data_IF_149789669362
#
_entry.id   IF_149789669362
#
_cell.length_a   1.000
_cell.length_b   1.000
_cell.length_c   1.000
_cell.angle_alpha   90.00
_cell.angle_beta   90.00
_cell.angle_gamma   90.00
#
_symmetry.space_group_name_H-M   'P 1'
#
loop_
_entity.id
_entity.type
_entity.pdbx_description
1 polymer ?
#
# COMPACT_ATOMS: atom_id res chain seq x y z
N UNK A 1 -40.98 -3.35 -20.01
CA UNK A 1 -40.11 -4.63 -19.73
C UNK A 1 -38.61 -3.57 -19.25
N UNK A 2 -38.18 -3.72 -17.92
CA UNK A 2 -37.16 -3.32 -17.65
C UNK A 2 -35.62 -4.45 -17.89
N UNK A 3 -34.88 -4.35 -18.40
CA UNK A 3 -33.50 -5.45 -18.30
C UNK A 3 -32.49 -4.59 -18.18
N UNK A 4 -32.42 -4.61 -16.43
CA UNK A 4 -31.14 -4.36 -15.61
C UNK A 4 -29.42 -4.40 -16.53
N UNK A 5 -28.84 -3.31 -16.91
CA UNK A 5 -27.38 -3.16 -17.40
C UNK A 5 -26.78 -4.78 -16.16
N UNK A 6 -26.49 -5.57 -16.76
CA UNK A 6 -24.88 -6.04 -16.12
C UNK A 6 -23.75 -5.10 -16.10
N UNK A 7 -22.97 -4.75 -15.21
CA UNK A 7 -21.72 -4.20 -14.73
C UNK A 7 -20.94 -5.69 -15.23
N UNK A 8 -20.36 -5.30 -16.53
CA UNK A 8 -19.09 -6.61 -16.35
C UNK A 8 -18.15 -5.52 -15.97
N UNK A 9 -17.71 -6.63 -14.93
CA UNK A 9 -16.06 -6.62 -14.56
C UNK A 9 -15.22 -7.28 -15.75
N UNK A 10 -14.60 -6.19 -16.48
CA UNK A 10 -14.00 -6.82 -17.62
C UNK A 10 -12.76 -7.45 -16.44
N UNK A 11 -12.09 -8.67 -16.26
CA UNK A 11 -11.01 -9.28 -15.85
C UNK A 11 -10.30 -9.61 -17.24
N UNK A 12 -8.96 -9.18 -17.52
CA UNK A 12 -8.27 -9.57 -18.58
C UNK A 12 -7.95 -10.87 -18.48
N UNK A 13 -7.90 -11.90 -19.38
CA UNK A 13 -8.04 -13.72 -19.35
C UNK A 13 -6.50 -13.90 -19.88
N UNK A 14 -5.54 -12.98 -20.26
CA UNK A 14 -4.07 -12.86 -20.81
C UNK A 14 -3.76 -12.95 -19.43
N UNK A 15 -2.26 -13.36 -19.26
CA UNK A 15 -1.25 -13.75 -18.33
C UNK A 15 -1.48 -13.80 -16.84
N UNK A 16 -2.73 -14.40 -16.48
CA UNK A 16 -3.22 -15.19 -15.78
C UNK A 16 -2.27 -16.16 -15.48
N UNK A 17 -1.10 -15.97 -14.21
CA UNK A 17 -0.34 -17.26 -13.70
C UNK A 17 -0.71 -17.95 -12.94
N UNK A 18 -0.90 -19.46 -12.67
CA UNK A 18 -1.02 -20.41 -11.89
C UNK A 18 -0.09 -21.64 -11.82
N UNK A 19 0.08 -21.15 -10.23
CA UNK A 19 0.92 -22.27 -9.37
C UNK A 19 0.48 -23.72 -9.02
N UNK A 20 0.23 -24.73 -9.99
CA UNK A 20 -0.17 -26.32 -9.94
C UNK A 20 0.41 -26.84 -8.76
N UNK A 21 1.85 -26.77 -8.63
CA UNK A 21 2.72 -27.43 -7.89
C UNK A 21 2.89 -27.17 -6.42
N UNK A 22 1.96 -25.90 -5.91
CA UNK A 22 2.70 -25.01 -5.03
C UNK A 22 4.19 -25.56 -3.86
N UNK A 23 5.07 -25.30 -5.02
CA UNK A 23 6.55 -24.66 -4.62
C UNK A 23 7.29 -23.99 -3.86
N UNK A 24 6.71 -22.93 -3.48
CA UNK A 24 6.71 -21.52 -3.14
C UNK A 24 8.13 -21.32 -4.03
N UNK A 25 7.42 -21.01 -4.86
CA UNK A 25 8.24 -21.05 -6.56
C UNK A 25 7.81 -20.02 -7.23
N UNK A 26 8.09 -18.64 -7.43
CA UNK A 26 7.08 -17.61 -8.52
C UNK A 26 7.34 -18.53 -9.71
N UNK A 27 6.66 -19.73 -10.31
CA UNK A 27 7.37 -20.62 -11.40
C UNK A 27 6.09 -20.81 -11.84
N UNK A 28 4.85 -20.29 -12.03
CA UNK A 28 3.69 -20.65 -12.19
C UNK A 28 3.38 -20.88 -14.00
N UNK A 29 2.69 -21.16 -14.45
CA UNK A 29 2.64 -21.35 -15.72
C UNK A 29 0.82 -20.08 -16.21
N UNK A 30 1.45 -19.51 -17.13
CA UNK A 30 -0.27 -18.79 -17.97
C UNK A 30 -1.06 -19.75 -18.46
N UNK A 31 -1.93 -19.65 -17.69
CA UNK A 31 -3.20 -20.13 -18.07
C UNK A 31 -3.39 -19.75 -19.64
N UNK A 32 -4.24 -20.84 -20.49
CA UNK A 32 -4.92 -20.38 -21.89
C UNK A 32 -5.87 -19.22 -21.72
N UNK A 33 -5.64 -18.54 -22.44
CA UNK A 33 -7.30 -17.80 -22.77
C UNK A 33 -8.20 -18.50 -23.69
N UNK A 34 -8.44 -19.27 -23.08
CA UNK A 34 -9.85 -20.46 -23.70
C UNK A 34 -10.86 -20.86 -22.69
N UNK A 35 -12.06 -20.84 -23.28
CA UNK A 35 -13.03 -21.50 -22.25
C UNK A 35 -12.46 -22.67 -21.54
N UNK A 36 -11.66 -23.71 -21.98
CA UNK A 36 -11.46 -24.79 -21.41
C UNK A 36 -10.83 -24.51 -19.96
N UNK A 37 -9.75 -23.55 -20.13
CA UNK A 37 -9.19 -23.17 -18.91
C UNK A 37 -9.96 -21.81 -18.26
N UNK A 38 -11.18 -21.42 -18.31
CA UNK A 38 -11.86 -20.31 -17.85
C UNK A 38 -13.27 -20.62 -17.43
N UNK A 39 -13.72 -22.02 -17.87
CA UNK A 39 -15.00 -22.46 -17.69
C UNK A 39 -16.03 -22.39 -18.76
N UNK A 40 -17.03 -22.07 -18.56
CA UNK A 40 -18.10 -21.87 -19.79
C UNK A 40 -17.89 -20.42 -19.99
N UNK A 41 -17.28 -19.41 -18.98
CA UNK A 41 -17.26 -17.93 -19.43
C UNK A 41 -17.13 -17.27 -20.72
N UNK A 42 -17.80 -16.47 -21.31
CA UNK A 42 -17.23 -15.59 -22.39
C UNK A 42 -16.76 -15.02 -22.89
N UNK A 43 -16.00 -15.26 -23.49
CA UNK A 43 -14.45 -14.68 -23.61
C UNK A 43 -14.63 -13.73 -24.90
N UNK A 44 -14.81 -12.17 -24.11
CA UNK A 44 -15.09 -11.21 -25.07
C UNK A 44 -13.09 -10.74 -25.71
N UNK A 45 -13.01 -11.18 -26.82
CA UNK A 45 -12.11 -10.72 -27.88
C UNK A 45 -11.74 -9.45 -28.45
N UNK A 46 -12.65 -8.89 -28.02
CA UNK A 46 -12.32 -7.20 -27.96
C UNK A 46 -12.41 -6.12 -27.03
N UNK A 47 -11.59 -5.49 -26.54
CA UNK A 47 -11.30 -4.72 -25.25
C UNK A 47 -12.27 -4.08 -25.22
N UNK A 48 -13.36 -3.40 -24.45
CA UNK A 48 -14.11 -2.62 -24.26
C UNK A 48 -13.21 -1.28 -24.14
N UNK A 49 -13.71 0.01 -24.77
CA UNK A 49 -13.47 1.00 -24.93
C UNK A 49 -13.69 1.63 -23.51
N UNK A 50 -12.75 1.87 -22.46
CA UNK A 50 -12.69 2.56 -20.82
C UNK A 50 -11.21 2.84 -20.77
N UNK A 51 -11.35 4.04 -20.00
CA UNK A 51 -9.92 4.65 -19.66
C UNK A 51 -9.22 3.62 -18.71
N UNK A 52 -8.52 2.83 -19.66
CA UNK A 52 -7.88 2.23 -18.82
C UNK A 52 -6.33 2.58 -17.79
N UNK A 53 -5.51 2.38 -17.40
CA UNK A 53 -4.76 2.73 -16.24
C UNK A 53 -3.53 3.52 -17.57
N UNK A 54 -3.10 4.57 -17.53
CA UNK A 54 -1.78 4.88 -18.01
C UNK A 54 -0.57 3.96 -17.84
N UNK A 55 -0.55 3.18 -17.04
CA UNK A 55 0.91 2.61 -16.93
C UNK A 55 0.40 1.02 -16.59
N UNK A 56 0.82 0.10 -17.47
CA UNK A 56 0.88 -1.73 -17.30
C UNK A 56 1.99 -2.38 -17.35
N UNK A 57 2.06 -2.84 -15.83
CA UNK A 57 3.19 -3.66 -15.73
C UNK A 57 2.53 -5.11 -15.98
N UNK A 58 3.84 -5.85 -15.90
CA UNK A 58 3.33 -7.52 -16.44
C UNK A 58 3.26 -8.11 -15.16
N UNK A 59 2.77 -9.31 -15.20
CA UNK A 59 2.03 -9.63 -13.44
C UNK A 59 3.33 -9.84 -12.68
N UNK A 60 4.82 -10.18 -13.49
CA UNK A 60 5.82 -10.25 -12.24
C UNK A 60 6.42 -9.03 -11.87
N UNK A 61 6.50 -8.26 -12.85
CA UNK A 61 6.75 -6.88 -12.44
C UNK A 61 5.78 -6.01 -11.42
N UNK A 62 4.42 -6.56 -11.40
CA UNK A 62 3.49 -5.97 -10.74
C UNK A 62 3.33 -6.92 -9.19
N UNK A 63 4.09 -7.64 -9.11
CA UNK A 63 4.24 -8.71 -7.62
C UNK A 63 5.30 -8.24 -7.26
N UNK A 64 6.70 -7.70 -7.78
CA UNK A 64 7.91 -7.19 -7.33
C UNK A 64 6.93 -5.87 -6.87
N UNK A 65 6.48 -4.73 -7.56
CA UNK A 65 5.70 -3.27 -7.30
C UNK A 65 5.20 -3.77 -6.13
N UNK A 66 4.18 -4.11 -6.42
CA UNK A 66 3.14 -4.10 -4.91
C UNK A 66 3.64 -4.83 -3.57
N UNK A 67 4.67 -6.11 -3.49
CA UNK A 67 5.60 -6.59 -2.43
C UNK A 67 6.42 -5.09 -1.69
N UNK A 68 7.09 -4.84 -2.60
CA UNK A 68 7.69 -3.28 -2.49
C UNK A 68 7.02 -2.18 -1.68
N UNK A 69 5.65 -2.03 -2.08
CA UNK A 69 5.01 -0.68 -1.53
C UNK A 69 4.04 -1.12 -1.22
N UNK A 70 3.50 -2.07 -0.90
CA UNK A 70 1.83 -2.45 -0.03
C UNK A 70 1.87 -2.10 1.05
N UNK A 71 0.86 -0.98 1.62
CA UNK A 71 1.09 -1.33 3.19
C UNK A 71 1.40 -0.02 4.03
N UNK A 72 1.87 0.18 4.51
CA UNK A 72 2.73 1.51 5.37
C UNK A 72 3.85 0.84 5.31
N UNK A 73 4.32 1.13 4.39
CA UNK A 73 6.54 0.95 4.28
C UNK A 73 7.13 2.11 4.54
N UNK A 74 6.85 3.34 4.50
CA UNK A 74 7.35 5.01 5.20
C UNK A 74 7.44 4.64 6.90
N UNK A 75 8.29 4.67 7.77
CA UNK A 75 9.63 4.71 7.10
C UNK A 75 10.39 3.03 7.40
N UNK A 76 9.48 2.49 7.78
CA UNK A 76 9.77 0.98 7.64
C UNK A 76 8.09 -0.12 8.23
N UNK A 77 7.67 -1.18 7.90
CA UNK A 77 7.06 -1.97 8.00
C UNK A 77 7.43 -2.35 9.23
N UNK A 78 6.16 -2.36 10.30
CA UNK A 78 5.86 -2.90 11.65
C UNK A 78 6.11 -4.39 11.69
N UNK A 79 5.68 -4.60 12.61
CA UNK A 79 6.13 -6.32 12.48
C UNK A 79 4.59 -6.97 12.40
N UNK A 80 3.70 -6.66 12.09
CA UNK A 80 2.69 -7.24 11.96
C UNK A 80 2.46 -7.42 10.03
N UNK A 81 2.78 -5.81 9.46
CA UNK A 81 3.42 -5.63 8.14
C UNK A 81 4.54 -7.24 7.44
N UNK A 82 5.70 -6.76 8.35
CA UNK A 82 6.19 -8.29 8.24
C UNK A 82 5.81 -9.08 7.93
N UNK A 83 5.28 -10.10 8.78
CA UNK A 83 4.63 -11.01 9.38
C UNK A 83 3.28 -11.47 7.67
N UNK A 84 2.73 -10.46 7.38
CA UNK A 84 1.52 -10.59 6.47
C UNK A 84 2.61 -10.29 4.68
N UNK A 85 3.65 -9.73 5.01
CA UNK A 85 4.70 -9.70 3.68
C UNK A 85 4.76 -11.07 3.77
N UNK A 86 6.02 -11.63 4.48
CA UNK A 86 6.16 -12.75 4.76
C UNK A 86 5.29 -14.24 4.14
N UNK A 87 4.03 -14.29 4.40
CA UNK A 87 3.06 -15.06 4.33
C UNK A 87 2.72 -15.00 2.94
N UNK A 88 2.95 -13.59 2.17
CA UNK A 88 2.33 -13.76 0.64
C UNK A 88 3.79 -14.20 -0.06
N UNK A 89 4.67 -14.18 0.39
CA UNK A 89 6.23 -14.64 -0.42
C UNK A 89 6.24 -15.58 0.11
N UNK A 90 5.63 -16.32 0.81
CA UNK A 90 5.80 -18.08 1.18
C UNK A 90 4.76 -18.75 -0.28
N UNK A 91 4.18 -18.09 -0.58
CA UNK A 91 3.40 -18.55 -1.82
C UNK A 91 2.45 -19.38 -1.49
N UNK A 92 1.66 -19.21 -0.70
CA UNK A 92 0.68 -20.04 -0.31
C UNK A 92 0.95 -20.85 0.73
N UNK A 93 2.48 -21.22 1.22
CA UNK A 93 3.14 -22.33 2.27
C UNK A 93 2.57 -21.63 3.60
N UNK A 94 2.53 -20.73 3.85
CA UNK A 94 2.17 -19.87 4.60
C UNK A 94 0.33 -19.10 5.16
N UNK A 95 0.51 -19.25 6.02
CA UNK A 95 -1.19 -18.43 6.50
C UNK A 95 -1.86 -19.35 7.48
N UNK A 96 -3.21 -18.15 7.67
CA UNK A 96 -4.23 -18.86 8.44
C UNK A 96 -5.45 -18.31 8.45
N UNK A 97 -6.54 -18.77 9.01
CA UNK A 97 -7.89 -18.05 9.09
C UNK A 97 -7.51 -17.59 10.60
N UNK A 98 -7.45 -16.38 10.56
CA UNK A 98 -7.38 -15.62 11.77
C UNK A 98 -9.00 -15.87 12.23
N UNK A 99 -9.28 -16.77 13.68
CA UNK A 99 -9.79 -16.78 14.33
C UNK A 99 -10.17 -15.76 16.00
N UNK A 100 -8.87 -15.27 16.23
CA UNK A 100 -8.30 -14.60 17.19
C UNK A 100 -7.15 -13.38 17.17
N UNK A 101 -7.58 -12.15 16.69
CA UNK A 101 -5.95 -11.39 16.40
C UNK A 101 -5.43 -11.41 17.45
N UNK A 102 -5.24 -12.15 18.35
CA UNK A 102 -4.39 -11.53 19.57
C UNK A 102 -3.69 -13.12 19.62
N UNK A 103 -4.08 -14.24 18.47
CA UNK A 103 -2.98 -15.05 19.19
C UNK A 103 -1.74 -15.18 18.15
N UNK A 104 -0.92 -16.17 18.04
CA UNK A 104 -0.22 -16.03 16.92
C UNK A 104 -0.16 -16.45 15.92
N UNK A 105 0.65 -15.92 14.97
CA UNK A 105 1.46 -14.69 14.64
C UNK A 105 1.51 -13.43 15.02
N UNK A 106 0.03 -13.32 15.08
CA UNK A 106 -0.17 -11.96 14.88
C UNK A 106 0.02 -10.87 16.45
N UNK A 107 -0.75 -11.35 17.43
CA UNK A 107 -0.27 -10.94 18.70
C UNK A 107 -1.27 -9.38 18.55
N UNK A 108 -1.98 -8.84 17.85
CA UNK A 108 -2.94 -7.98 17.94
C UNK A 108 -2.60 -7.05 16.70
N UNK A 109 -2.23 -5.71 17.07
CA UNK A 109 -1.98 -4.60 16.12
C UNK A 109 -0.69 -4.57 15.53
N UNK A 110 0.27 -5.15 16.69
CA UNK A 110 1.78 -5.15 16.70
C UNK A 110 2.24 -3.95 17.58
N UNK A 111 3.32 -4.07 17.62
CA UNK A 111 4.29 -2.97 18.59
C UNK A 111 5.04 -1.94 17.46
N UNK A 112 4.20 -0.58 17.40
CA UNK A 112 5.00 0.78 16.98
C UNK A 112 6.83 0.89 17.48
N UNK A 113 7.47 0.23 17.39
CA UNK A 113 9.21 0.92 17.48
C UNK A 113 9.05 2.59 17.34
N UNK A 114 8.75 3.15 19.33
CA UNK A 114 8.86 4.71 19.38
C UNK A 114 10.38 4.82 18.36
N UNK A 115 10.30 6.10 17.62
CA UNK A 115 11.73 6.85 17.48
C UNK A 115 12.41 7.78 18.65
N UNK A 116 13.26 8.17 18.93
CA UNK A 116 13.51 9.05 19.31
C UNK A 116 12.80 10.57 19.01
N UNK A 117 12.13 11.37 20.13
CA UNK A 117 11.10 12.47 19.50
C UNK A 117 12.16 13.35 19.20
N UNK A 118 12.10 14.37 17.94
CA UNK A 118 12.85 15.88 18.09
C UNK A 118 12.71 16.41 19.62
N UNK A 119 13.88 17.24 20.16
CA UNK A 119 13.44 18.65 20.76
C UNK A 119 12.56 19.46 20.57
N UNK A 120 11.58 19.54 21.25
CA UNK A 120 10.09 20.54 20.82
C UNK A 120 9.86 21.45 22.06
N UNK A 121 10.46 22.85 22.29
CA UNK A 121 10.72 23.16 23.20
C UNK A 121 9.69 23.67 23.91
N UNK A 122 8.80 24.58 22.35
CA UNK A 122 7.21 25.12 23.30
C UNK A 122 5.99 24.34 23.42
N UNK A 123 6.29 23.20 22.88
CA UNK A 123 5.33 21.96 22.69
C UNK A 123 4.28 21.89 21.46
N UNK A 124 4.18 22.54 20.92
CA UNK A 124 3.36 22.87 19.36
C UNK A 124 3.29 21.92 18.27
N UNK A 125 4.47 21.11 18.07
CA UNK A 125 4.39 19.75 17.27
C UNK A 125 5.30 19.92 16.44
N UNK A 126 5.71 20.76 15.82
CA UNK A 126 7.17 21.50 15.08
C UNK A 126 8.53 21.12 16.42
N UNK A 127 9.60 20.33 15.39
CA UNK A 127 10.82 20.72 16.05
C UNK A 127 11.85 21.73 16.18
N UNK A 128 12.31 22.16 17.34
CA UNK A 128 13.30 22.93 17.48
C UNK A 128 14.23 23.30 15.99
N UNK A 129 14.98 22.43 15.69
CA UNK A 129 15.48 22.37 14.53
C UNK A 129 14.94 23.10 13.26
N UNK A 130 13.45 22.23 12.98
CA UNK A 130 13.10 22.58 11.84
C UNK A 130 12.58 24.16 11.66
N UNK A 131 12.14 24.51 13.38
CA UNK A 131 11.72 25.98 13.01
C UNK A 131 12.51 27.08 12.59
N UNK A 132 13.88 26.75 13.56
CA UNK A 132 15.05 27.25 13.13
C UNK A 132 15.55 27.54 11.67
N UNK A 133 15.40 26.67 11.23
CA UNK A 133 15.76 26.29 9.50
C UNK A 133 14.79 27.35 9.19
N UNK A 134 13.41 27.26 9.15
CA UNK A 134 12.25 28.19 8.93
C UNK A 134 12.07 29.31 8.88
N UNK A 135 12.69 29.84 10.07
CA UNK A 135 12.68 31.25 10.97
C UNK A 135 11.87 31.10 11.73
N UNK A 136 11.17 30.39 12.29
CA UNK A 136 9.97 30.40 13.40
C UNK A 136 11.28 30.24 14.42
N UNK A 137 10.18 30.25 15.89
CA UNK A 137 10.95 30.69 17.37
C UNK A 137 10.29 29.81 18.45
N UNK A 138 11.34 28.80 18.50
CA UNK A 138 10.80 27.50 19.24
C UNK A 138 10.37 27.88 20.63
N UNK A 139 10.43 28.66 21.16
CA UNK A 139 9.71 29.33 22.44
C UNK A 139 7.93 30.30 22.30
N UNK A 140 7.67 30.00 21.11
CA UNK A 140 6.59 30.36 20.89
C UNK A 140 5.88 29.52 19.61
N UNK A 141 4.82 29.00 20.72
CA UNK A 141 4.06 27.74 20.64
C UNK A 141 2.21 28.37 19.67
N UNK A 142 2.66 29.63 19.50
CA UNK A 142 1.41 30.00 18.45
C UNK A 142 1.93 30.51 16.78
N UNK A 143 2.93 30.21 16.85
CA UNK A 143 4.10 30.35 15.60
C UNK A 143 3.62 29.26 14.69
N UNK A 144 3.42 28.03 15.32
CA UNK A 144 2.70 26.63 14.97
C UNK A 144 1.72 27.13 14.27
N UNK A 145 0.58 27.63 13.94
CA UNK A 145 -0.60 27.86 13.86
C UNK A 145 -0.73 29.15 12.90
N UNK A 146 0.22 30.01 12.69
CA UNK A 146 0.38 31.12 11.80
C UNK A 146 0.73 30.96 10.63
N UNK A 147 -0.47 31.34 9.76
CA UNK A 147 -0.34 31.01 7.85
C UNK A 147 1.14 31.37 7.42
N UNK A 148 1.45 30.42 6.65
CA UNK A 148 2.78 30.97 6.04
C UNK A 148 2.41 31.31 4.59
N UNK A 149 3.80 31.85 3.96
CA UNK A 149 3.63 32.48 2.45
C UNK A 149 2.81 31.33 1.61
N UNK A 150 3.11 29.81 2.05
CA UNK A 150 2.43 28.93 0.95
C UNK A 150 0.84 28.90 1.42
N UNK A 151 0.41 30.15 1.97
CA UNK A 151 -1.24 29.69 2.53
C UNK A 151 -1.62 28.81 3.81
N UNK A 152 -0.80 27.93 3.82
CA UNK A 152 -0.73 26.89 4.87
C UNK A 152 -0.53 27.06 6.13
N UNK A 153 -0.74 26.55 7.63
CA UNK A 153 0.01 26.77 8.69
C UNK A 153 1.25 26.16 8.60
N UNK A 154 2.15 26.86 9.54
CA UNK A 154 3.45 26.51 10.12
C UNK A 154 3.66 24.73 10.23
N UNK A 155 2.94 24.45 11.05
CA UNK A 155 2.23 22.86 11.40
C UNK A 155 2.16 21.80 10.59
N UNK A 156 1.45 22.57 9.04
CA UNK A 156 0.54 21.83 7.83
C UNK A 156 2.27 21.84 6.99
N UNK A 157 3.04 22.65 7.10
CA UNK A 157 3.87 22.78 6.42
C UNK A 157 5.12 21.93 6.49
N UNK A 158 5.16 21.85 7.99
CA UNK A 158 6.27 20.66 8.81
C UNK A 158 5.71 19.67 8.65
N UNK A 159 4.73 18.90 8.84
CA UNK A 159 3.89 17.55 8.51
C UNK A 159 4.02 17.16 6.87
N UNK A 160 3.81 18.13 6.11
CA UNK A 160 4.01 17.57 4.90
C UNK A 160 5.66 17.05 4.43
N UNK A 161 6.51 18.33 5.25
CA UNK A 161 7.72 18.00 4.52
C UNK A 161 8.31 16.76 5.53
N UNK A 162 7.55 15.95 6.11
CA UNK A 162 7.94 14.20 6.77
C UNK A 162 8.04 13.36 5.86
N UNK A 163 6.62 13.65 4.52
CA UNK A 163 6.82 12.74 3.83
C UNK A 163 7.36 12.83 2.32
N UNK A 164 8.70 11.91 2.23
CA UNK A 164 9.32 12.22 0.66
C UNK A 164 8.56 12.36 -0.09
N UNK A 165 9.21 13.29 -1.09
CA UNK A 165 8.63 13.10 -2.77
C UNK A 165 8.41 11.91 -3.52
N UNK A 166 7.30 11.30 -3.73
CA UNK A 166 7.13 10.28 -4.54
C UNK A 166 7.49 10.13 -6.23
#
# INVERSE_FOLDING_TARGET
MWQFLTYLLLLDVSNNFHDSNRNSILDGTALCAQKTCYGDMDIVRTKYNYPGPTKLRSPQDAVTYVLANVGTTFPARDAVDKILVAEVQSWGMKGQVISDEKASPMYGPGYIAGGTKPTDSDGDGIPDAWEHANGLNPRDSSDAMKISSSGYANIEVYLNSLVPSS
#
